data_IF_606515808516
#
_entry.id   IF_606515808516
#
_cell.length_a   1.000
_cell.length_b   1.000
_cell.length_c   1.000
_cell.angle_alpha   90.00
_cell.angle_beta   90.00
_cell.angle_gamma   90.00
#
_symmetry.space_group_name_H-M   'P 1'
#
loop_
_entity.id
_entity.type
_entity.pdbx_description
1 polymer ?
#
# COMPACT_ATOMS: atom_id res chain seq x y z
N UNK A 1 -8.13 -13.54 -14.52
CA UNK A 1 -8.37 -12.09 -14.50
C UNK A 1 -7.48 -10.77 -14.69
N UNK A 2 -8.08 -9.77 -15.52
CA UNK A 2 -7.46 -8.35 -15.55
C UNK A 2 -7.38 -7.87 -14.62
N UNK A 3 -5.88 -7.25 -14.29
CA UNK A 3 -5.85 -6.37 -12.79
C UNK A 3 -6.47 -5.21 -13.23
N UNK A 4 -7.39 -4.79 -12.23
CA UNK A 4 -7.84 -3.28 -11.59
C UNK A 4 -6.83 -1.82 -12.18
N UNK A 5 -6.69 -1.32 -13.05
CA UNK A 5 -6.14 -0.41 -12.77
C UNK A 5 -6.22 0.63 -11.97
N UNK A 6 -5.46 1.36 -10.86
CA UNK A 6 -5.42 2.52 -9.86
C UNK A 6 -4.19 3.48 -10.13
N UNK A 7 -4.83 4.49 -10.80
CA UNK A 7 -3.85 5.80 -10.83
C UNK A 7 -2.84 5.22 -12.10
N UNK A 8 -2.03 6.23 -12.38
CA UNK A 8 -0.56 5.81 -13.53
C UNK A 8 -0.30 4.85 -13.50
N UNK A 9 0.18 4.45 -12.61
CA UNK A 9 1.64 3.37 -12.53
C UNK A 9 1.04 1.90 -11.48
N UNK A 10 -0.02 1.99 -10.81
CA UNK A 10 -0.60 0.94 -9.62
C UNK A 10 -1.76 0.32 -9.98
N UNK A 11 -1.80 -0.86 -9.71
CA UNK A 11 -2.96 -2.27 -10.29
C UNK A 11 -3.13 -2.65 -8.64
N UNK A 12 -4.26 -3.18 -8.93
CA UNK A 12 -4.72 -4.58 -8.26
C UNK A 12 -4.86 -5.57 -8.81
N UNK A 13 -3.97 -6.82 -8.29
CA UNK A 13 -4.21 -8.34 -9.18
C UNK A 13 -5.04 -9.02 -8.05
N UNK A 14 -6.03 -9.27 -8.88
CA UNK A 14 -6.54 -10.29 -8.02
C UNK A 14 -6.03 -11.83 -8.31
N UNK A 15 -5.23 -12.47 -7.36
CA UNK A 15 -5.02 -13.58 -7.70
C UNK A 15 -5.55 -14.96 -7.37
N UNK A 16 -6.60 -14.57 -6.79
CA UNK A 16 -7.32 -15.47 -5.98
C UNK A 16 -8.76 -15.21 -6.61
N UNK A 17 -10.14 -16.36 -6.06
CA UNK A 17 -11.42 -15.99 -6.00
C UNK A 17 -12.42 -15.64 -4.54
N UNK A 18 -13.52 -14.98 -4.60
CA UNK A 18 -14.37 -14.93 -4.08
C UNK A 18 -13.88 -14.15 -3.42
N UNK A 19 -13.06 -13.09 -3.07
CA UNK A 19 -12.61 -12.00 -2.24
C UNK A 19 -13.93 -11.05 -2.91
N UNK A 20 -13.98 -10.07 -1.48
CA UNK A 20 -15.22 -8.76 -1.78
C UNK A 20 -14.50 -7.81 -0.98
N UNK A 21 -15.06 -6.51 -1.24
CA UNK A 21 -14.64 -4.93 -0.73
C UNK A 21 -13.90 -4.67 -1.56
N UNK A 22 -13.26 -5.34 -2.49
CA UNK A 22 -12.08 -4.88 -3.06
C UNK A 22 -12.70 -3.46 -4.15
N UNK A 23 -13.65 -3.36 -4.72
CA UNK A 23 -14.17 -1.57 -5.19
C UNK A 23 -13.85 -0.51 -4.50
N UNK A 24 -14.24 -0.66 -2.95
CA UNK A 24 -13.96 0.38 -1.90
C UNK A 24 -12.38 0.52 -1.33
N UNK A 25 -11.59 -0.06 -1.79
CA UNK A 25 -10.24 0.17 -1.29
C UNK A 25 -9.67 1.52 -2.32
N UNK A 26 -9.02 2.51 -0.96
CA UNK A 26 -8.83 3.71 -1.72
C UNK A 26 -6.92 3.50 -1.89
N UNK A 27 -6.37 3.67 -2.89
CA UNK A 27 -5.36 3.40 -2.97
C UNK A 27 -4.54 4.36 -3.52
N UNK A 28 -3.12 4.76 -2.86
CA UNK A 28 -2.48 5.75 -2.57
C UNK A 28 -0.92 5.43 -3.18
N UNK A 29 -0.80 6.28 -4.11
CA UNK A 29 0.83 5.96 -5.08
C UNK A 29 0.93 7.00 -5.69
N UNK A 30 2.41 7.10 -6.01
CA UNK A 30 3.30 8.34 -6.73
C UNK A 30 3.81 8.30 -7.99
N UNK A 31 3.76 6.79 -8.51
CA UNK A 31 4.72 6.66 -9.37
C UNK A 31 5.59 5.35 -9.37
N UNK A 32 5.77 4.66 -8.16
CA UNK A 32 6.56 4.13 -7.43
C UNK A 32 6.56 2.85 -8.12
N UNK A 33 5.54 2.56 -8.97
CA UNK A 33 5.83 1.15 -9.21
C UNK A 33 5.29 -0.25 -8.74
N UNK A 34 5.00 -0.02 -7.56
CA UNK A 34 4.02 -0.65 -6.45
C UNK A 34 2.73 -1.00 -6.58
N UNK A 35 2.18 -2.31 -6.21
CA UNK A 35 1.45 -3.08 -6.80
C UNK A 35 0.35 -3.59 -5.40
N UNK A 36 -0.85 -3.95 -5.52
CA UNK A 36 -1.91 -4.46 -4.72
C UNK A 36 -2.33 -5.81 -4.75
N UNK A 37 -1.60 -7.09 -4.24
CA UNK A 37 -2.05 -8.21 -4.67
C UNK A 37 -3.28 -8.76 -3.40
N UNK A 38 -4.08 -9.25 -3.91
CA UNK A 38 -5.52 -9.60 -3.05
C UNK A 38 -5.60 -11.36 -3.25
N UNK A 39 -5.52 -12.25 -2.51
CA UNK A 39 -5.35 -13.83 -2.56
C UNK A 39 -7.38 -13.74 -2.57
N UNK A 40 -7.57 -15.04 -2.45
CA UNK A 40 -8.80 -15.73 -2.39
C UNK A 40 -9.93 -15.50 -1.24
N UNK A 41 -10.87 -15.27 -0.82
CA UNK A 41 -11.47 -15.50 0.13
C UNK A 41 -11.43 -14.49 1.26
N UNK A 42 -11.18 -13.20 0.81
CA UNK A 42 -11.18 -11.96 1.71
C UNK A 42 -12.06 -11.80 1.74
N UNK A 43 -12.17 -10.98 3.11
CA UNK A 43 -13.62 -10.39 3.32
C UNK A 43 -12.89 -8.49 3.66
N UNK A 44 -13.30 -7.81 3.21
CA UNK A 44 -12.61 -6.61 3.33
C UNK A 44 -13.76 -5.39 3.34
N UNK A 45 -13.75 -4.79 4.27
CA UNK A 45 -14.70 -3.83 4.68
C UNK A 45 -14.69 -2.61 4.28
N UNK A 46 -15.15 -1.70 4.24
CA UNK A 46 -15.17 -0.33 3.90
C UNK A 46 -14.35 0.27 4.40
N UNK A 47 -13.67 1.67 3.57
CA UNK A 47 -12.95 2.27 4.31
C UNK A 47 -11.58 2.43 3.87
N UNK A 48 -10.80 1.58 3.65
CA UNK A 48 -9.62 0.66 3.60
C UNK A 48 -8.75 2.21 2.65
N UNK A 49 -7.51 2.43 3.70
CA UNK A 49 -6.48 3.26 2.88
C UNK A 49 -5.20 2.09 2.41
N UNK A 50 -4.70 1.94 1.04
CA UNK A 50 -3.35 1.27 1.04
C UNK A 50 -2.40 1.95 0.37
N UNK A 51 -1.52 2.39 0.96
CA UNK A 51 -0.60 3.28 0.55
C UNK A 51 0.70 2.13 0.17
N UNK A 52 0.80 2.77 -1.23
CA UNK A 52 1.62 1.56 -2.48
C UNK A 52 3.01 2.24 -2.65
N UNK A 53 3.30 3.53 -1.67
CA UNK A 53 4.15 4.31 -2.00
C UNK A 53 4.08 5.53 -1.19
N UNK A 54 4.39 7.06 -1.42
CA UNK A 54 4.74 7.95 -0.74
C UNK A 54 5.43 8.37 0.20
N UNK A 55 6.55 7.41 0.67
CA UNK A 55 7.41 7.62 1.86
C UNK A 55 8.52 8.76 0.94
N UNK A 56 8.48 9.18 2.23
CA UNK A 56 9.80 10.40 2.43
C UNK A 56 11.30 9.74 2.71
N UNK A 57 12.21 10.22 2.64
CA UNK A 57 13.39 9.77 2.82
C UNK A 57 13.26 10.40 4.06
N UNK A 58 13.68 9.43 5.23
CA UNK A 58 14.26 10.03 6.40
C UNK A 58 15.51 9.93 7.00
N UNK A 59 16.48 9.55 6.06
CA UNK A 59 17.46 9.16 6.10
C UNK A 59 18.71 10.48 5.14
N UNK A 60 17.77 10.97 4.93
CA UNK A 60 18.54 12.06 4.49
C UNK A 60 18.46 13.34 5.53
N UNK A 61 19.22 14.58 5.00
CA UNK A 61 19.23 15.71 6.04
C UNK A 61 17.88 16.59 5.60
N UNK A 62 17.38 16.57 4.89
CA UNK A 62 15.79 16.71 4.89
C UNK A 62 14.77 15.61 4.29
N UNK A 63 13.60 15.53 4.78
CA UNK A 63 12.27 15.12 4.29
C UNK A 63 11.72 15.50 3.09
N UNK A 64 12.19 16.52 2.55
CA UNK A 64 11.42 17.80 1.75
C UNK A 64 11.79 16.98 0.00
N UNK A 65 11.31 16.91 -1.11
CA UNK A 65 11.23 16.07 -2.05
C UNK A 65 11.53 16.82 -2.79
N UNK A 66 12.79 17.54 -2.86
CA UNK A 66 13.64 18.83 -3.35
C UNK A 66 13.70 18.16 -5.03
N UNK A 67 13.90 16.72 -5.50
CA UNK A 67 14.32 16.70 -6.75
C UNK A 67 13.08 16.23 -7.09
N UNK A 68 11.70 16.25 -6.57
CA UNK A 68 10.79 15.39 -7.07
C UNK A 68 9.95 16.28 -7.85
N UNK A 69 9.38 17.53 -6.50
CA UNK A 69 8.75 19.09 -6.91
C UNK A 69 9.30 20.06 -7.09
N UNK A 70 8.09 20.99 -7.95
CA UNK A 70 8.89 22.38 -7.96
C UNK A 70 9.85 22.42 -8.63
N UNK A 71 9.83 22.01 -9.50
CA UNK A 71 11.33 21.88 -10.56
C UNK A 71 11.97 23.43 -10.74
N UNK A 72 10.82 24.12 -10.86
CA UNK A 72 11.20 25.55 -11.70
C UNK A 72 11.51 26.22 -10.32
N UNK A 73 11.65 25.96 -9.48
CA UNK A 73 12.09 26.55 -7.96
C UNK A 73 13.45 26.26 -7.87
N UNK A 74 13.52 25.14 -7.87
CA UNK A 74 14.52 23.73 -7.44
C UNK A 74 15.12 23.03 -8.36
N UNK A 75 15.73 23.65 -9.40
CA UNK A 75 16.18 23.11 -10.61
C UNK A 75 17.09 21.92 -10.24
N UNK A 76 18.13 21.98 -9.63
CA UNK A 76 19.04 21.28 -9.38
C UNK A 76 18.93 20.38 -8.57
N UNK A 77 17.77 20.14 -7.82
CA UNK A 77 17.05 19.12 -6.86
C UNK A 77 17.33 17.88 -7.46
N UNK A 78 17.29 17.74 -8.99
CA UNK A 78 17.56 15.99 -9.04
C UNK A 78 19.21 15.48 -9.13
N UNK A 79 20.19 16.00 -8.64
CA UNK A 79 21.36 15.73 -9.10
C UNK A 79 21.91 14.79 -8.28
N UNK A 80 20.95 14.22 -6.96
CA UNK A 80 20.95 12.93 -6.45
C UNK A 80 20.72 11.98 -6.71
N UNK A 81 19.49 11.96 -7.67
CA UNK A 81 19.05 11.22 -8.70
C UNK A 81 17.41 10.76 -7.79
N UNK A 82 16.82 11.54 -7.02
CA UNK A 82 15.61 11.63 -6.88
C UNK A 82 15.65 10.98 -5.19
N UNK A 83 14.52 10.01 -5.20
CA UNK A 83 14.50 9.39 -3.82
C UNK A 83 13.29 9.77 -3.28
N UNK A 84 12.71 10.14 -3.51
CA UNK A 84 10.98 10.82 -3.12
C UNK A 84 9.85 11.07 -4.35
N UNK A 85 8.74 10.37 -4.91
CA UNK A 85 8.13 9.60 -3.51
C UNK A 85 8.97 8.31 -3.15
N UNK A 86 9.25 7.70 -2.17
CA UNK A 86 9.77 6.06 -2.05
C UNK A 86 8.72 4.86 -1.78
N UNK A 87 8.78 3.91 -2.23
CA UNK A 87 7.80 2.60 -1.72
C UNK A 87 8.77 1.46 -0.65
N UNK A 88 8.36 0.56 -0.31
CA UNK A 88 8.75 -0.27 0.23
C UNK A 88 8.48 -1.41 -0.37
N UNK A 89 7.85 -1.66 -1.53
CA UNK A 89 7.44 -2.85 -2.45
C UNK A 89 5.69 -2.87 -2.21
N UNK A 90 5.43 -4.16 -2.81
CA UNK A 90 4.23 -4.58 -3.10
C UNK A 90 3.75 -4.28 -1.53
N UNK A 91 1.82 -4.10 -1.62
CA UNK A 91 1.17 -5.11 -0.19
C UNK A 91 0.59 -6.14 -1.05
N UNK A 92 1.32 -7.26 -0.36
CA UNK A 92 0.30 -8.68 -0.52
C UNK A 92 -0.56 -8.69 0.52
N UNK A 93 -1.92 -9.78 0.21
CA UNK A 93 -3.07 -9.95 0.93
C UNK A 93 -2.89 -11.24 0.51
N UNK A 94 -2.82 -12.28 1.31
CA UNK A 94 -3.13 -13.69 1.09
C UNK A 94 -4.22 -14.32 1.08
N UNK A 95 -4.56 -15.85 1.52
CA UNK A 95 -6.24 -15.98 1.25
C UNK A 95 -6.72 -16.13 2.88
N UNK A 96 -8.06 -16.10 2.51
CA UNK A 96 -8.79 -15.94 3.92
C UNK A 96 -8.49 -15.09 4.57
N UNK A 97 -8.41 -13.66 4.63
CA UNK A 97 -8.13 -12.67 5.43
C UNK A 97 -9.32 -11.98 5.61
N UNK A 98 -9.37 -11.52 6.36
CA UNK A 98 -10.76 -10.31 7.77
C UNK A 98 -9.87 -9.00 7.61
N UNK A 99 -10.48 -7.76 6.40
CA UNK A 99 -9.76 -6.27 7.32
C UNK A 99 -11.07 -5.80 7.70
N UNK A 100 -11.09 -5.03 8.67
CA UNK A 100 -12.28 -4.50 9.57
C UNK A 100 -12.40 -2.92 9.10
N UNK A 101 -12.67 -2.13 9.31
CA UNK A 101 -13.37 -0.94 8.69
C UNK A 101 -12.46 -0.25 9.05
N UNK A 102 -12.11 0.53 7.79
CA UNK A 102 -10.90 2.05 8.05
C UNK A 102 -9.76 1.47 8.42
N UNK A 103 -9.11 0.22 7.52
CA UNK A 103 -7.84 0.24 8.35
C UNK A 103 -7.05 1.08 7.43
N UNK A 104 -5.40 1.76 7.35
CA UNK A 104 -4.44 1.76 6.65
C UNK A 104 -3.40 0.56 6.51
N UNK A 105 -2.89 0.55 5.43
CA UNK A 105 -1.71 -0.45 4.73
C UNK A 105 -0.62 -0.10 4.82
N UNK A 106 0.79 -0.25 5.00
CA UNK A 106 1.60 0.49 4.44
C UNK A 106 1.98 -0.53 3.13
N UNK A 107 3.06 0.58 2.58
CA UNK A 107 3.52 -0.17 1.30
C UNK A 107 4.35 -1.05 1.99
N UNK A 108 4.81 -2.24 1.13
CA UNK A 108 5.75 -3.29 1.65
C UNK A 108 5.13 -4.71 2.60
N UNK A 109 4.15 -4.23 3.37
CA UNK A 109 3.55 -5.65 3.96
C UNK A 109 2.76 -6.40 3.44
N UNK A 110 2.95 -7.71 4.07
CA UNK A 110 2.55 -8.90 3.80
C UNK A 110 1.15 -9.47 4.95
N UNK A 111 0.45 -9.29 4.39
CA UNK A 111 -0.64 -10.09 5.15
C UNK A 111 -1.20 -11.35 5.20
N UNK A 112 -0.59 -12.49 5.72
CA UNK A 112 -0.54 -14.02 5.46
C UNK A 112 -1.74 -14.72 5.94
N UNK A 113 -2.14 -15.78 5.17
CA UNK A 113 -3.87 -16.47 4.87
C UNK A 113 -3.70 -16.31 6.79
N UNK A 114 -5.67 -16.34 6.63
CA UNK A 114 -6.15 -16.50 7.43
C UNK A 114 -6.22 -15.53 8.66
N UNK A 115 -5.46 -14.36 8.47
CA UNK A 115 -5.80 -13.42 9.45
C UNK A 115 -6.73 -12.31 9.64
N UNK A 116 -6.74 -11.70 10.41
CA UNK A 116 -7.70 -11.07 11.09
C UNK A 116 -7.04 -9.84 11.22
N UNK A 117 -7.07 -8.06 10.65
CA UNK A 117 -6.80 -6.71 11.08
C UNK A 117 -8.16 -6.19 11.23
N UNK A 118 -8.16 -5.88 12.47
CA UNK A 118 -8.75 -5.06 13.48
C UNK A 118 -9.45 -3.97 12.85
N UNK A 119 -10.63 -3.42 13.35
CA UNK A 119 -11.21 -1.56 12.53
C UNK A 119 -9.74 -1.07 13.03
N UNK A 120 -9.86 -0.30 12.26
CA UNK A 120 -9.14 0.96 12.52
C UNK A 120 -7.82 0.76 12.88
N UNK A 121 -7.25 -0.30 12.24
CA UNK A 121 -5.80 -0.69 12.39
C UNK A 121 -4.87 0.26 11.35
N UNK A 122 -3.58 0.56 11.54
CA UNK A 122 -2.86 1.02 11.00
C UNK A 122 -1.33 -0.24 10.84
N UNK A 123 -1.07 -1.60 10.00
CA UNK A 123 -0.60 -2.13 9.48
C UNK A 123 0.78 -1.57 8.68
N UNK A 124 2.14 -1.60 9.63
CA UNK A 124 3.12 -0.93 9.58
C UNK A 124 4.12 -2.13 8.80
N UNK A 125 3.84 -3.50 9.19
CA UNK A 125 4.69 -4.61 9.40
C UNK A 125 3.98 -5.73 8.78
N UNK A 126 4.73 -6.77 8.47
CA UNK A 126 4.13 -8.52 7.89
C UNK A 126 3.20 -8.79 9.02
N UNK A 127 1.66 -9.52 9.20
CA UNK A 127 1.13 -9.97 9.77
C UNK A 127 1.66 -11.51 9.34
N UNK A 128 1.58 -12.16 10.75
CA UNK A 128 1.51 -13.76 10.59
C UNK A 128 0.49 -14.39 10.33
N UNK A 129 0.52 -15.58 9.95
CA UNK A 129 -0.91 -16.09 9.49
C UNK A 129 -1.32 -16.37 10.54
N UNK A 130 -2.30 -16.99 10.41
CA UNK A 130 -3.72 -16.91 11.39
C UNK A 130 -3.70 -16.53 12.71
N UNK A 131 -3.40 -15.27 12.40
CA UNK A 131 -3.24 -13.92 13.90
C UNK A 131 -4.65 -12.78 13.97
N UNK A 132 -4.60 -12.08 14.84
CA UNK A 132 -5.41 -10.99 15.01
C UNK A 132 -4.75 -10.04 14.99
N UNK A 133 -4.35 -8.76 14.53
CA UNK A 133 -3.95 -7.71 14.80
C UNK A 133 -5.02 -7.04 14.88
N UNK A 134 -4.39 -5.64 16.02
CA UNK A 134 -5.45 -4.29 15.70
C UNK A 134 -4.30 -3.12 16.32
N UNK A 135 -4.75 -2.04 16.64
CA UNK A 135 -3.86 -0.84 16.78
C UNK A 135 -3.12 -0.54 15.67
N UNK A 136 -2.29 0.14 16.11
CA UNK A 136 -0.76 0.80 15.19
C UNK A 136 0.63 0.18 15.81
#
# INVERSE_FOLDING_TARGET
MKPIQVGESSQIFLTGKHSYGVKHLSIVGFGEGAHLYIGSFCSIAGGQKVFLGGNHRTDWGTTFPFGHIFHKVFPNGIINGGGHPSTKGHVIIENDVWIGESCTIMSGVRIRSGSVIAAKSVVVKDVAPYSIVGGN
#
